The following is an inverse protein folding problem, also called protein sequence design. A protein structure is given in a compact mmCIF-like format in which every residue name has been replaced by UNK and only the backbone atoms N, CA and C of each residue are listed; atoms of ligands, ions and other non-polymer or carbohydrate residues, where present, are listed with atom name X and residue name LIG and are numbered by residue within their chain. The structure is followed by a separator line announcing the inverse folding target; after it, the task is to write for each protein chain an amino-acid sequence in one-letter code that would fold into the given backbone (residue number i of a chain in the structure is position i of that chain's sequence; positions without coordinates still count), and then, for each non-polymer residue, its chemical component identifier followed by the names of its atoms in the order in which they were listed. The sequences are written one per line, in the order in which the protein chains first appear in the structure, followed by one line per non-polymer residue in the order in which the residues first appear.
data_IF_435915361266
#
_entry.id   IF_435915361266
#
_cell.length_a   1.000
_cell.length_b   1.000
_cell.length_c   1.000
_cell.angle_alpha   90.00
_cell.angle_beta   90.00
_cell.angle_gamma   90.00
#
_symmetry.space_group_name_H-M   'P 1'
#
loop_
_entity.id
_entity.type
_entity.pdbx_description
1 polymer ?
#
# COMPACT_ATOMS: atom_id res chain seq x y z
N UNK A 1 7.20 -21.33 -28.31
CA UNK A 1 7.82 -20.96 -27.90
C UNK A 1 7.45 -20.16 -27.51
N UNK A 2 7.06 -19.76 -26.88
CA UNK A 2 6.77 -19.57 -26.54
C UNK A 2 6.88 -18.98 -25.82
N UNK A 3 6.68 -18.88 -25.97
CA UNK A 3 6.68 -18.44 -25.04
C UNK A 3 6.79 -18.55 -24.10
N UNK A 4 7.17 -17.97 -24.47
CA UNK A 4 7.43 -17.19 -23.40
C UNK A 4 7.45 -16.84 -22.99
N UNK A 5 7.12 -16.90 -23.00
CA UNK A 5 7.20 -15.88 -22.66
C UNK A 5 6.72 -15.56 -22.10
N UNK A 6 6.42 -15.90 -22.04
CA UNK A 6 6.39 -15.29 -21.13
C UNK A 6 6.85 -15.28 -19.98
N UNK A 7 6.80 -15.39 -19.96
CA UNK A 7 6.78 -15.03 -19.37
C UNK A 7 7.33 -14.19 -18.64
N UNK A 8 7.94 -14.70 -19.15
CA UNK A 8 7.85 -13.16 -19.18
C UNK A 8 7.55 -12.73 -17.80
N UNK A 9 7.53 -12.82 -17.69
CA UNK A 9 6.67 -12.43 -17.39
C UNK A 9 6.26 -10.99 -16.65
N UNK A 10 5.93 -11.36 -17.08
CA UNK A 10 5.52 -10.42 -16.99
C UNK A 10 5.42 -9.75 -15.55
N UNK A 11 6.19 -8.91 -14.76
CA UNK A 11 6.24 -8.58 -13.70
C UNK A 11 5.02 -7.51 -13.53
N UNK A 12 3.78 -7.81 -12.62
CA UNK A 12 2.99 -7.02 -12.64
C UNK A 12 3.44 -5.77 -11.73
N UNK A 13 3.05 -4.47 -11.93
CA UNK A 13 3.51 -3.73 -11.70
C UNK A 13 2.31 -3.14 -10.63
N UNK A 14 2.46 -3.93 -9.31
CA UNK A 14 1.35 -4.00 -8.71
C UNK A 14 2.01 -3.97 -7.41
N UNK A 15 1.43 -3.46 -6.47
CA UNK A 15 1.19 -3.60 -4.79
C UNK A 15 0.57 -4.44 -4.23
N UNK A 16 1.01 -5.14 -3.60
CA UNK A 16 0.46 -5.86 -2.22
C UNK A 16 -0.89 -5.16 -1.68
N UNK A 17 -1.86 -5.81 -1.42
CA UNK A 17 -3.10 -5.05 -0.76
C UNK A 17 -2.58 -4.49 1.18
N UNK A 18 -2.85 -3.18 0.70
CA UNK A 18 -2.05 -3.03 2.51
C UNK A 18 -2.96 -2.94 3.58
N UNK A 19 -2.16 -3.28 4.64
CA UNK A 19 -2.89 -3.98 5.73
C UNK A 19 -3.26 -2.78 6.49
N UNK A 20 -4.70 -2.50 7.18
CA UNK A 20 -4.76 -1.85 7.70
C UNK A 20 -4.29 -1.62 9.48
N UNK A 21 -3.45 -0.68 10.02
CA UNK A 21 -3.05 -0.50 11.43
C UNK A 21 -3.99 -1.57 12.24
N UNK A 22 -3.53 -1.47 13.49
CA UNK A 22 -4.33 -1.96 14.21
C UNK A 22 -4.93 -1.04 15.26
N UNK A 23 -6.39 -1.01 15.40
CA UNK A 23 -6.89 -0.03 15.69
C UNK A 23 -7.50 1.33 14.66
N UNK A 24 -7.56 0.74 13.21
CA UNK A 24 -7.35 1.49 12.50
C UNK A 24 -7.83 1.24 11.06
N UNK A 25 -7.97 1.77 10.26
CA UNK A 25 -8.09 1.11 9.03
C UNK A 25 -7.65 2.25 7.83
N UNK A 26 -7.83 1.27 6.18
CA UNK A 26 -6.99 1.64 5.46
C UNK A 26 -7.84 1.95 4.15
N UNK A 27 -8.13 2.69 3.14
CA UNK A 27 -8.61 2.84 1.80
C UNK A 27 -7.28 2.89 1.01
N UNK A 28 -7.59 2.22 -0.05
CA UNK A 28 -6.61 2.47 -1.50
C UNK A 28 -7.60 2.48 -2.98
N UNK A 29 -7.27 3.40 -3.99
CA UNK A 29 -7.17 3.08 -4.94
C UNK A 29 -7.41 2.49 -5.97
N UNK A 30 -6.61 1.82 -5.54
CA UNK A 30 -6.31 0.53 -6.24
C UNK A 30 -4.70 -0.03 -6.15
N UNK A 31 -4.29 -1.21 -6.93
CA UNK A 31 -2.79 -1.47 -6.34
C UNK A 31 -2.13 -1.44 -7.44
N UNK A 32 -2.28 -0.51 -8.60
CA UNK A 32 -1.21 -0.27 -9.56
C UNK A 32 -0.47 1.12 -8.96
N UNK A 33 0.88 0.86 -9.87
CA UNK A 33 1.69 2.05 -9.48
C UNK A 33 0.81 3.07 -9.99
N UNK A 34 1.33 4.23 -8.40
CA UNK A 34 0.42 5.61 -8.74
C UNK A 34 -0.22 5.56 -7.74
N UNK A 35 -1.25 4.17 -7.66
CA UNK A 35 -2.34 4.71 -6.52
C UNK A 35 -2.03 4.73 -5.03
N UNK A 36 -2.46 5.27 -4.03
CA UNK A 36 -2.68 6.01 -3.15
C UNK A 36 -3.36 5.20 -1.73
N UNK A 37 -2.91 4.82 -1.29
CA UNK A 37 -3.30 4.21 0.47
C UNK A 37 -3.41 5.24 1.55
N UNK A 38 -4.68 5.47 1.91
CA UNK A 38 -4.89 6.20 3.21
C UNK A 38 -5.31 5.59 4.29
N UNK A 39 -4.62 6.31 5.44
CA UNK A 39 -4.75 5.34 6.58
C UNK A 39 -5.41 6.64 7.79
N UNK A 40 -6.58 5.42 8.27
CA UNK A 40 -6.92 6.82 9.38
C UNK A 40 -7.16 6.01 11.06
N UNK A 41 -6.98 6.11 11.82
CA UNK A 41 -7.41 5.61 13.26
C UNK A 41 -8.45 6.09 13.97
N UNK A 42 -9.06 4.74 14.64
CA UNK A 42 -10.52 4.63 15.50
C UNK A 42 -10.35 6.18 16.54
N UNK A 43 -11.53 6.83 16.47
CA UNK A 43 -11.77 7.36 17.51
C UNK A 43 -10.87 7.19 19.06
N UNK A 44 -9.92 8.70 19.59
CA UNK A 44 -8.98 8.14 20.76
C UNK A 44 -7.62 7.76 20.37
N UNK A 45 -7.57 7.34 18.82
CA UNK A 45 -6.25 6.63 18.55
C UNK A 45 -5.77 7.81 17.13
N UNK A 46 -3.96 8.06 17.67
CA UNK A 46 -4.00 9.45 17.20
C UNK A 46 -3.02 8.11 16.02
N UNK A 47 -3.02 9.12 14.42
CA UNK A 47 -2.04 8.13 13.47
C UNK A 47 -0.58 8.86 13.57
N UNK A 48 0.30 7.74 13.86
CA UNK A 48 1.59 8.03 13.53
C UNK A 48 2.22 7.46 12.53
N UNK A 49 2.73 8.78 12.15
CA UNK A 49 3.30 8.37 10.77
C UNK A 49 2.95 8.78 9.44
N UNK A 50 3.33 8.50 7.87
CA UNK A 50 2.57 9.24 6.73
C UNK A 50 1.19 8.26 6.58
N UNK A 51 0.26 9.40 6.81
CA UNK A 51 -1.43 9.13 6.67
C UNK A 51 -1.74 8.29 5.18
N UNK A 52 -0.50 8.73 4.18
CA UNK A 52 -0.81 8.71 2.78
C UNK A 52 0.38 7.79 1.94
N UNK A 53 0.28 6.90 1.56
CA UNK A 53 1.28 5.82 0.88
C UNK A 53 0.79 6.06 -0.78
N UNK A 54 1.78 5.97 -1.52
CA UNK A 54 1.71 5.87 -3.02
C UNK A 54 2.39 4.02 -3.32
N UNK A 55 1.97 3.74 -4.16
CA UNK A 55 1.97 2.27 -4.91
C UNK A 55 3.50 3.02 -6.25
N UNK A 56 4.94 2.46 -5.83
CA UNK A 56 5.80 3.42 -6.47
C UNK A 56 6.55 2.05 -7.19
N UNK A 57 6.73 2.60 -9.03
CA UNK A 57 7.81 1.83 -9.25
C UNK A 57 9.01 2.34 -8.79
N UNK A 58 10.38 1.04 -9.35
CA UNK A 58 9.92 0.21 -10.18
C UNK A 58 9.52 -1.14 -9.22
N UNK A 59 9.21 -1.06 -7.85
CA UNK A 59 9.66 -2.01 -6.94
C UNK A 59 8.15 -2.64 -7.05
N UNK A 60 7.27 -1.97 -7.36
CA UNK A 60 5.80 -1.97 -6.97
C UNK A 60 5.29 -2.70 -5.61
N UNK A 61 5.64 -1.47 -4.47
CA UNK A 61 5.71 -1.51 -3.34
C UNK A 61 5.09 -0.20 -2.69
N UNK A 62 4.49 -0.06 -1.90
CA UNK A 62 3.92 1.25 -1.11
C UNK A 62 5.62 1.60 -0.60
N UNK A 63 5.24 3.17 -0.93
CA UNK A 63 6.58 3.71 -0.24
C UNK A 63 6.45 4.06 1.34
N UNK A 64 7.33 4.62 1.86
CA UNK A 64 7.32 4.68 3.35
C UNK A 64 6.83 3.35 4.21
N UNK A 65 6.98 3.57 5.59
CA UNK A 65 6.53 2.73 6.09
C UNK A 65 4.71 3.09 6.58
N UNK A 66 3.83 1.69 6.80
CA UNK A 66 2.74 1.84 7.23
C UNK A 66 2.82 2.45 8.76
N UNK A 67 1.73 3.84 8.57
CA UNK A 67 1.35 4.08 9.82
C UNK A 67 0.78 3.44 11.03
N UNK A 68 1.03 3.74 12.35
CA UNK A 68 0.50 3.72 13.57
C UNK A 68 -0.72 4.44 13.84
N UNK A 69 -1.61 3.81 14.76
CA UNK A 69 -2.67 4.46 15.34
C UNK A 69 -2.27 3.98 16.98
N UNK A 70 -2.18 4.93 17.41
CA UNK A 70 -1.87 4.76 19.19
C UNK A 70 -2.56 5.02 19.83
N UNK A 71 -2.94 4.94 21.31
CA UNK A 71 -3.96 5.28 21.68
C UNK A 71 -3.32 7.09 22.43
N UNK A 72 -4.44 7.81 22.46
CA UNK A 72 -3.91 9.18 23.29
C UNK A 72 -4.36 8.57 24.62
#
# INVERSE_FOLDING_TARGET
MLMDIGNIKCIPMQCDIPDAPQNGMVEFSGLRVGSMARYSCERQYELQGMAQRRCIYPEGRWNFEAPKCIEI
#
